data_IF_744167045526
#
_entry.id   IF_744167045526
#
_cell.length_a   1.000
_cell.length_b   1.000
_cell.length_c   1.000
_cell.angle_alpha   90.00
_cell.angle_beta   90.00
_cell.angle_gamma   90.00
#
_symmetry.space_group_name_H-M   'P 1'
#
loop_
_entity.id
_entity.type
_entity.pdbx_description
1 polymer ?
#
# COMPACT_ATOMS: atom_id res chain seq x y z
N UNK A 1 4.04 7.58 -20.30
CA UNK A 1 3.11 9.05 -20.72
C UNK A 1 4.07 10.62 -19.98
N UNK A 2 3.44 11.54 -20.87
CA UNK A 2 4.54 12.58 -21.05
C UNK A 2 3.22 13.64 -20.56
N UNK A 3 3.54 14.97 -20.12
CA UNK A 3 2.99 16.44 -19.82
C UNK A 3 2.76 16.73 -21.28
N UNK A 4 1.64 17.77 -21.39
CA UNK A 4 1.12 18.30 -22.77
C UNK A 4 1.57 19.69 -22.31
N UNK A 5 1.46 20.63 -23.69
CA UNK A 5 1.86 21.75 -23.61
C UNK A 5 1.98 23.07 -22.26
N UNK A 6 0.07 22.79 -22.39
CA UNK A 6 0.23 23.49 -21.29
C UNK A 6 0.56 22.97 -20.06
N UNK A 7 0.58 21.84 -19.31
CA UNK A 7 1.40 21.54 -18.34
C UNK A 7 3.00 22.59 -18.35
N UNK A 8 3.93 21.77 -19.06
CA UNK A 8 5.50 22.13 -19.32
C UNK A 8 5.06 23.68 -19.27
N UNK A 9 4.03 24.66 -19.56
CA UNK A 9 4.11 25.67 -20.14
C UNK A 9 4.12 26.31 -18.00
N UNK A 10 3.14 25.86 -17.60
CA UNK A 10 2.81 26.15 -15.87
C UNK A 10 4.32 25.72 -15.26
N UNK A 11 4.84 24.66 -15.48
CA UNK A 11 6.00 24.39 -14.41
C UNK A 11 7.25 24.99 -15.14
N UNK A 12 7.83 25.50 -16.39
CA UNK A 12 8.08 26.32 -17.07
C UNK A 12 8.06 28.01 -16.13
N UNK A 13 6.55 28.08 -16.11
CA UNK A 13 6.43 29.74 -15.79
C UNK A 13 6.87 29.99 -13.82
N UNK A 14 6.22 28.68 -13.15
CA UNK A 14 6.60 28.85 -11.62
C UNK A 14 8.45 28.52 -11.59
N UNK A 15 9.36 28.62 -12.58
CA UNK A 15 10.66 28.30 -11.99
C UNK A 15 10.70 26.92 -11.62
N UNK A 16 9.89 25.83 -11.86
CA UNK A 16 10.16 24.41 -11.34
C UNK A 16 10.79 23.76 -11.52
N UNK A 17 11.59 24.26 -12.66
CA UNK A 17 13.16 23.37 -12.92
C UNK A 17 14.44 23.71 -12.11
N UNK A 18 14.44 25.26 -10.88
CA UNK A 18 15.04 25.46 -10.42
C UNK A 18 15.01 24.57 -9.34
N UNK A 19 13.65 24.04 -8.78
CA UNK A 19 13.45 23.14 -7.28
C UNK A 19 13.68 21.55 -7.63
N UNK A 20 13.20 21.41 -9.37
CA UNK A 20 13.15 20.00 -10.28
C UNK A 20 13.64 18.84 -9.31
N UNK A 21 15.21 18.85 -8.93
CA UNK A 21 16.39 18.33 -8.49
C UNK A 21 15.82 17.65 -7.38
N UNK A 22 16.11 19.26 -6.09
CA UNK A 22 15.35 18.55 -5.05
C UNK A 22 14.53 18.24 -4.67
N UNK A 23 13.33 18.48 -5.72
CA UNK A 23 12.13 17.75 -5.27
C UNK A 23 12.42 16.04 -5.73
N UNK A 24 12.98 15.73 -6.65
CA UNK A 24 13.25 14.00 -6.76
C UNK A 24 14.24 13.66 -5.89
N UNK A 25 15.21 14.39 -5.39
CA UNK A 25 16.03 14.34 -4.12
C UNK A 25 15.30 13.78 -2.92
N UNK A 26 14.49 14.56 -2.74
CA UNK A 26 13.51 14.54 -1.59
C UNK A 26 12.46 13.32 -1.32
N UNK A 27 12.26 12.96 -2.86
CA UNK A 27 11.22 11.73 -3.25
C UNK A 27 12.11 10.59 -2.84
N UNK A 28 13.10 11.10 -3.21
CA UNK A 28 14.03 9.33 -3.43
C UNK A 28 14.53 9.18 -2.00
N UNK A 29 15.07 10.27 -0.72
CA UNK A 29 15.22 10.27 0.53
C UNK A 29 14.18 9.66 1.46
N UNK A 30 12.53 10.17 1.08
CA UNK A 30 11.84 9.77 1.63
C UNK A 30 11.19 8.42 1.19
N UNK A 31 12.08 7.79 0.14
CA UNK A 31 12.04 6.21 -0.43
C UNK A 31 12.53 5.50 0.83
N UNK A 32 14.01 6.34 0.35
CA UNK A 32 15.00 5.73 1.25
C UNK A 32 15.44 5.37 2.59
N UNK A 33 14.62 6.22 2.93
CA UNK A 33 14.28 6.11 4.62
C UNK A 33 13.77 5.54 5.10
N UNK A 34 11.77 5.25 4.59
CA UNK A 34 10.49 4.73 5.05
C UNK A 34 10.48 3.14 4.25
N UNK A 35 10.62 3.37 3.29
CA UNK A 35 10.47 2.29 2.29
C UNK A 35 8.98 2.60 2.11
N UNK A 36 8.43 2.40 0.41
CA UNK A 36 7.31 2.78 -0.09
C UNK A 36 6.94 1.84 -0.72
N UNK A 37 7.00 1.02 -0.32
CA UNK A 37 6.86 -0.33 -1.73
C UNK A 37 5.10 -0.39 -1.27
N UNK A 38 4.42 -1.15 -2.60
CA UNK A 38 3.59 -0.50 -2.69
C UNK A 38 2.41 0.38 -2.21
N UNK A 39 3.56 1.69 -2.17
CA UNK A 39 2.91 2.86 -2.27
C UNK A 39 2.28 3.78 -3.86
N UNK A 40 1.71 4.34 -3.32
CA UNK A 40 1.08 5.41 -5.39
C UNK A 40 2.30 6.39 -4.92
N UNK A 41 2.47 6.68 -5.66
CA UNK A 41 3.73 7.64 -6.45
C UNK A 41 3.38 8.91 -5.96
N UNK A 42 1.66 8.70 -6.42
CA UNK A 42 1.30 10.17 -6.17
C UNK A 42 0.72 10.46 -4.78
N UNK A 43 0.74 9.87 -3.59
CA UNK A 43 0.59 9.70 -2.61
C UNK A 43 2.09 10.31 -1.93
N UNK A 44 3.44 9.73 -2.10
CA UNK A 44 4.31 10.10 -2.11
C UNK A 44 4.84 11.47 -2.05
N UNK A 45 4.47 12.07 -3.73
CA UNK A 45 4.37 13.14 -4.02
C UNK A 45 4.11 14.22 -3.60
N UNK A 46 2.53 13.88 -2.75
CA UNK A 46 1.95 14.79 -2.40
C UNK A 46 2.34 14.94 -0.68
N UNK A 47 2.45 14.05 -0.12
CA UNK A 47 3.45 14.07 0.92
C UNK A 47 4.88 14.77 0.83
N UNK A 48 5.73 14.66 -0.28
CA UNK A 48 6.73 15.36 -0.46
C UNK A 48 6.57 17.20 -0.41
N UNK A 49 5.51 17.47 -0.88
CA UNK A 49 4.86 18.83 -1.31
C UNK A 49 4.24 19.10 -0.15
N UNK A 50 4.15 18.78 0.84
CA UNK A 50 3.78 19.14 2.41
C UNK A 50 5.19 19.50 3.07
N UNK A 51 5.87 19.13 2.61
CA UNK A 51 7.70 20.12 3.33
C UNK A 51 7.41 21.26 3.02
N UNK A 52 8.16 22.10 4.17
CA UNK A 52 7.87 23.57 4.08
C UNK A 52 8.88 24.61 2.88
N UNK A 53 10.19 23.81 2.86
CA UNK A 53 11.03 24.08 1.64
C UNK A 53 9.94 24.15 -0.04
N UNK A 54 8.80 23.55 0.33
CA UNK A 54 8.45 23.26 -1.14
C UNK A 54 7.66 24.52 -1.19
N UNK A 55 6.88 25.39 -0.01
CA UNK A 55 5.31 26.17 -0.02
C UNK A 55 5.97 26.92 -0.82
N UNK A 56 6.48 27.68 -1.34
CA UNK A 56 6.83 28.22 -2.55
C UNK A 56 6.91 28.28 -3.65
N UNK A 57 6.83 26.84 -3.98
CA UNK A 57 6.85 26.55 -5.85
C UNK A 57 5.64 25.78 -5.58
N UNK A 58 4.74 25.19 -4.55
CA UNK A 58 3.21 24.99 -4.12
C UNK A 58 2.27 26.02 -4.68
N UNK A 59 3.16 27.02 -3.79
CA UNK A 59 1.85 28.54 -4.21
C UNK A 59 1.87 29.54 -5.19
N UNK A 60 3.12 28.87 -6.44
CA UNK A 60 3.69 29.39 -7.35
C UNK A 60 2.78 28.57 -8.45
N UNK A 61 2.93 27.02 -8.49
CA UNK A 61 2.17 26.20 -9.26
C UNK A 61 0.82 26.57 -9.12
N UNK A 62 0.00 26.50 -7.50
CA UNK A 62 -1.17 26.92 -7.62
C UNK A 62 -2.09 28.23 -8.16
N UNK A 63 -0.76 29.15 -8.33
CA UNK A 63 -1.17 30.45 -9.32
C UNK A 63 -1.16 30.49 -10.43
N UNK A 64 -0.34 29.60 -11.34
CA UNK A 64 -0.22 29.38 -12.50
C UNK A 64 -1.55 28.57 -12.78
N UNK A 65 -1.66 27.25 -12.19
CA UNK A 65 -2.73 26.99 -12.84
C UNK A 65 -3.84 27.44 -12.57
N UNK A 66 -4.38 27.66 -11.62
CA UNK A 66 -5.45 28.83 -11.22
C UNK A 66 -5.72 29.68 -12.74
N UNK A 67 -4.48 30.52 -13.14
CA UNK A 67 -4.63 31.24 -14.08
C UNK A 67 -4.78 31.13 -15.82
N UNK A 68 -3.82 29.28 -15.69
CA UNK A 68 -3.85 28.65 -17.44
C UNK A 68 -4.70 27.91 -17.27
N UNK A 69 -6.14 27.31 -16.18
CA UNK A 69 -7.23 26.60 -16.21
C UNK A 69 -8.17 26.83 -15.80
N UNK A 70 -9.35 26.72 -16.35
CA UNK A 70 -10.70 27.16 -15.42
C UNK A 70 -10.96 25.43 -14.31
N UNK A 71 -9.63 25.72 -13.70
CA UNK A 71 -9.84 25.29 -12.23
C UNK A 71 -10.33 26.12 -10.96
N UNK A 72 -10.80 25.52 -10.07
CA UNK A 72 -10.82 25.89 -8.34
C UNK A 72 -10.06 25.75 -7.64
N UNK A 73 -9.65 26.81 -7.05
CA UNK A 73 -8.53 26.68 -6.07
C UNK A 73 -8.08 25.01 -5.71
N UNK A 74 -9.90 23.93 -5.12
CA UNK A 74 -9.51 22.80 -4.84
C UNK A 74 -8.87 22.01 -5.36
N UNK A 75 -9.47 22.31 -6.66
CA UNK A 75 -9.34 21.07 -7.85
C UNK A 75 -7.37 21.59 -8.25
N UNK A 76 -7.38 22.66 -8.03
CA UNK A 76 -5.91 23.07 -8.64
C UNK A 76 -4.86 22.91 -7.39
N UNK A 77 -5.32 22.71 -6.52
CA UNK A 77 -4.58 21.81 -5.65
C UNK A 77 -4.26 20.01 -5.56
N UNK A 78 -5.13 19.52 -6.07
CA UNK A 78 -5.09 18.35 -6.26
C UNK A 78 -4.95 17.77 -7.84
N UNK A 79 -4.54 18.81 -8.41
CA UNK A 79 -4.04 18.21 -9.81
C UNK A 79 -2.47 18.72 -9.96
N UNK A 80 -2.06 19.57 -8.64
CA UNK A 80 -0.46 19.73 -8.72
C UNK A 80 0.35 18.33 -8.31
N UNK A 81 0.00 17.53 -7.82
CA UNK A 81 0.48 16.44 -7.53
C UNK A 81 0.84 15.49 -9.20
N UNK A 82 -0.83 14.82 -9.66
CA UNK A 82 -0.47 14.39 -11.06
C UNK A 82 0.01 14.68 -11.97
N UNK A 83 0.17 16.59 -12.34
CA UNK A 83 1.14 16.96 -12.89
C UNK A 83 2.57 16.79 -12.65
N UNK A 84 2.95 17.03 -11.21
CA UNK A 84 4.46 16.67 -10.95
C UNK A 84 4.73 15.06 -10.65
N UNK A 85 3.40 14.34 -11.14
CA UNK A 85 3.80 12.88 -11.09
C UNK A 85 4.66 12.21 -12.83
N UNK A 86 3.63 13.06 -13.72
CA UNK A 86 4.04 13.02 -15.24
C UNK A 86 5.50 13.95 -15.46
N UNK A 87 6.03 14.82 -14.40
CA UNK A 87 7.21 15.13 -14.99
C UNK A 87 8.42 14.42 -14.22
N UNK A 88 7.28 13.86 -13.25
CA UNK A 88 9.30 13.17 -12.60
C UNK A 88 9.36 11.71 -12.47
N UNK A 89 7.82 10.67 -12.43
CA UNK A 89 8.44 9.55 -12.52
C UNK A 89 9.06 9.05 -13.73
N UNK A 90 9.43 9.13 -14.70
CA UNK A 90 10.08 8.71 -15.78
C UNK A 90 11.74 9.19 -15.31
N UNK A 91 12.12 9.90 -14.48
CA UNK A 91 13.21 9.34 -13.41
C UNK A 91 13.20 9.16 -12.36
N UNK A 92 12.64 8.67 -11.88
CA UNK A 92 12.50 7.95 -10.40
C UNK A 92 12.42 6.55 -10.85
N UNK A 93 11.48 5.65 -12.07
CA UNK A 93 11.53 5.11 -13.05
C UNK A 93 13.22 4.35 -13.15
N UNK A 94 13.85 5.12 -13.53
CA UNK A 94 15.01 4.76 -14.29
C UNK A 94 16.02 4.51 -13.05
N UNK A 95 16.24 5.38 -12.03
CA UNK A 95 16.63 4.99 -10.97
C UNK A 95 16.03 3.77 -9.85
N UNK A 96 14.76 3.77 -9.88
CA UNK A 96 14.20 2.64 -9.43
C UNK A 96 13.87 1.36 -10.47
N UNK A 97 15.07 0.80 -10.98
CA UNK A 97 14.22 -0.29 -12.27
C UNK A 97 13.78 -1.36 -11.84
N UNK A 98 12.21 -1.42 -12.98
CA UNK A 98 11.78 -2.05 -12.53
C UNK A 98 10.54 -2.61 -11.64
N UNK A 99 10.98 -1.12 -10.95
CA UNK A 99 10.06 -0.87 -9.55
C UNK A 99 8.87 -0.17 -9.42
N UNK A 100 8.68 0.29 -10.76
CA UNK A 100 7.35 1.17 -10.48
C UNK A 100 6.29 0.45 -12.01
N UNK A 101 5.34 0.22 -11.33
CA UNK A 101 4.35 -0.80 -11.92
C UNK A 101 2.81 0.34 -12.83
N UNK A 102 2.58 0.61 -13.88
CA UNK A 102 1.49 1.04 -14.37
C UNK A 102 0.34 0.49 -14.16
N UNK A 103 -0.64 0.98 -13.47
CA UNK A 103 -2.29 0.17 -13.74
C UNK A 103 -2.64 1.21 -14.42
N UNK A 104 -3.85 0.31 -15.50
CA UNK A 104 -5.05 1.62 -15.87
C UNK A 104 -5.94 1.80 -14.93
N UNK A 105 -6.39 3.18 -15.05
CA UNK A 105 -7.47 3.79 -14.42
C UNK A 105 -8.67 2.94 -15.25
N UNK A 106 -9.36 1.68 -14.42
CA UNK A 106 -10.40 1.36 -15.13
C UNK A 106 -11.39 1.73 -14.83
N UNK A 107 -12.28 3.03 -15.60
CA UNK A 107 -13.92 3.67 -15.31
C UNK A 107 -13.98 2.88 -14.10
N UNK A 108 -13.88 3.59 -13.07
CA UNK A 108 -14.79 3.29 -11.89
C UNK A 108 -14.91 4.80 -10.87
N UNK A 109 -16.18 5.19 -11.20
CA UNK A 109 -16.88 6.54 -10.98
C UNK A 109 -16.18 7.11 -9.50
N UNK A 110 -15.26 7.51 -9.35
CA UNK A 110 -14.41 7.80 -8.13
C UNK A 110 -14.14 9.57 -8.36
N UNK A 111 -14.55 10.30 -7.45
CA UNK A 111 -14.38 11.69 -7.54
C UNK A 111 -12.88 12.09 -7.93
N UNK A 112 -11.56 11.46 -8.15
CA UNK A 112 -10.77 11.61 -8.80
C UNK A 112 -10.46 11.49 -10.61
N UNK A 113 -11.52 10.59 -10.72
CA UNK A 113 -11.62 10.94 -12.26
C UNK A 113 -12.35 12.00 -12.85
N UNK A 114 -13.40 12.96 -12.13
CA UNK A 114 -13.23 14.27 -12.54
C UNK A 114 -11.99 15.19 -12.69
N UNK A 115 -11.28 15.03 -11.97
CA UNK A 115 -9.93 15.93 -11.88
C UNK A 115 -9.42 15.22 -13.12
N UNK A 116 -8.72 14.20 -13.27
CA UNK A 116 -8.29 13.60 -14.40
C UNK A 116 -8.95 14.17 -15.49
N UNK A 117 -10.06 14.03 -16.08
CA UNK A 117 -10.65 14.48 -17.16
C UNK A 117 -10.56 15.90 -17.57
N UNK A 118 -10.75 16.41 -16.41
CA UNK A 118 -10.46 18.24 -16.46
C UNK A 118 -8.89 19.01 -16.65
N UNK A 119 -8.23 18.06 -15.67
CA UNK A 119 -7.04 18.27 -16.48
C UNK A 119 -6.29 18.08 -17.98
N UNK A 120 -6.99 16.84 -18.49
CA UNK A 120 -7.01 16.25 -19.63
C UNK A 120 -7.37 17.17 -20.77
N UNK A 121 -9.06 17.96 -20.77
CA UNK A 121 -9.42 18.80 -20.80
C UNK A 121 -8.46 20.35 -21.48
N UNK A 122 -8.38 20.75 -20.13
CA UNK A 122 -7.28 21.80 -20.06
C UNK A 122 -6.26 21.21 -20.61
N UNK A 123 -5.67 20.51 -21.05
CA UNK A 123 -4.16 20.12 -21.36
C UNK A 123 -2.97 20.25 -20.73
N UNK A 124 -3.06 19.89 -19.34
CA UNK A 124 -2.24 19.76 -18.81
C UNK A 124 -1.64 18.36 -18.93
N UNK A 125 -2.29 17.34 -19.14
CA UNK A 125 -1.39 16.32 -19.56
C UNK A 125 -2.23 14.94 -20.79
N UNK A 126 -1.62 14.42 -21.20
CA UNK A 126 -2.22 13.55 -22.70
C UNK A 126 -3.11 12.34 -22.08
N UNK A 127 -2.43 11.33 -20.97
CA UNK A 127 -3.08 10.37 -20.06
C UNK A 127 -2.82 10.06 -18.76
N UNK A 128 -3.38 9.49 -18.41
CA UNK A 128 -3.04 9.48 -16.52
C UNK A 128 -2.94 7.90 -16.26
N UNK A 129 -2.25 7.45 -15.88
CA UNK A 129 -2.31 5.94 -15.02
C UNK A 129 -1.76 6.35 -13.54
N UNK A 130 -2.40 4.96 -13.14
CA UNK A 130 -1.74 4.87 -11.31
C UNK A 130 -0.69 4.18 -11.63
N UNK A 131 0.03 4.97 -11.04
CA UNK A 131 1.83 4.77 -11.31
C UNK A 131 2.18 4.26 -9.43
N UNK A 132 2.35 3.04 -9.34
CA UNK A 132 2.75 2.11 -7.70
C UNK A 132 4.46 2.03 -7.79
N UNK A 133 4.88 2.17 -6.82
CA UNK A 133 6.12 1.33 -6.40
C UNK A 133 5.61 -0.07 -6.32
N UNK A 134 6.74 -0.97 -7.20
CA UNK A 134 6.13 -2.92 -6.68
C UNK A 134 6.65 -3.06 -5.62
N UNK A 135 5.53 -4.14 -5.05
CA UNK A 135 5.90 -4.04 -4.05
C UNK A 135 4.01 -4.57 -3.56
N UNK A 136 3.26 -5.64 -2.81
CA UNK A 136 2.29 -6.05 -2.55
C UNK A 136 1.49 -4.98 -2.36
N UNK A 137 0.55 -4.88 -3.68
CA UNK A 137 -0.57 -4.02 -2.92
C UNK A 137 -1.53 -5.18 -1.76
N UNK A 138 -0.92 -4.73 -1.02
CA UNK A 138 -1.64 -5.70 0.39
C UNK A 138 -2.86 -6.57 -0.07
N UNK A 139 -2.87 -7.47 -0.10
CA UNK A 139 -4.23 -8.46 0.22
C UNK A 139 -4.19 -9.44 0.56
N UNK A 140 -4.22 -9.25 2.25
CA UNK A 140 -4.28 -10.02 2.96
C UNK A 140 -4.69 -11.38 2.93
N UNK A 141 -5.81 -11.76 1.94
CA UNK A 141 -6.53 -12.87 1.78
C UNK A 141 -5.78 -13.94 0.65
N UNK A 142 -5.35 -13.01 -0.35
CA UNK A 142 -4.40 -13.36 -1.60
C UNK A 142 -2.72 -14.14 -0.87
N UNK A 143 -2.55 -13.40 0.36
CA UNK A 143 -0.91 -13.86 0.79
C UNK A 143 -1.52 -14.48 1.66
N UNK A 144 -2.41 -15.11 2.58
CA UNK A 144 -3.06 -16.42 3.25
C UNK A 144 -2.87 -17.31 2.51
N UNK A 145 -3.75 -17.22 1.19
CA UNK A 145 -3.95 -18.33 0.03
C UNK A 145 -2.56 -18.82 -0.05
N UNK A 146 -1.45 -18.03 -0.71
CA UNK A 146 -0.46 -18.36 -0.95
C UNK A 146 0.03 -19.19 -0.30
N UNK A 147 0.74 -18.66 1.11
CA UNK A 147 0.91 -19.55 2.30
C UNK A 147 0.42 -20.59 2.44
N UNK A 148 -1.03 -20.53 2.61
CA UNK A 148 -1.99 -21.76 2.83
C UNK A 148 -1.61 -23.09 2.11
N UNK A 149 -1.49 -22.73 0.40
CA UNK A 149 -0.66 -23.25 -0.94
C UNK A 149 0.68 -24.16 -0.72
N UNK A 150 1.87 -22.93 0.24
CA UNK A 150 2.71 -23.11 -0.17
C UNK A 150 3.27 -24.21 1.26
N UNK A 151 2.85 -24.23 2.39
CA UNK A 151 3.26 -24.52 3.29
C UNK A 151 2.48 -25.47 3.81
N UNK A 152 2.54 -27.17 3.69
CA UNK A 152 1.79 -28.47 3.74
C UNK A 152 1.41 -28.00 5.71
N UNK A 153 2.89 -27.81 6.27
CA UNK A 153 2.34 -27.58 7.45
C UNK A 153 1.70 -26.96 8.30
N UNK A 154 1.57 -25.28 7.57
CA UNK A 154 0.41 -24.69 8.20
C UNK A 154 -0.88 -25.14 8.00
N UNK A 155 -1.30 -25.60 6.50
CA UNK A 155 -2.62 -25.62 6.21
C UNK A 155 -2.49 -27.36 6.81
N UNK A 156 -1.82 -28.49 7.68
CA UNK A 156 -2.77 -29.56 8.01
C UNK A 156 -2.86 -29.12 9.76
N UNK A 157 -1.63 -27.92 10.00
CA UNK A 157 -2.18 -27.54 11.35
C UNK A 157 -3.01 -26.58 11.53
N UNK A 158 -3.73 -26.10 10.88
CA UNK A 158 -5.22 -25.36 10.47
C UNK A 158 -6.22 -26.39 10.68
N UNK A 159 -6.35 -26.95 9.51
CA UNK A 159 -7.32 -28.23 9.40
C UNK A 159 -7.64 -29.64 10.52
N UNK A 160 -6.30 -29.72 11.57
CA UNK A 160 -6.46 -30.39 12.50
C UNK A 160 -6.91 -29.13 13.72
N UNK A 161 -6.47 -28.26 14.06
CA UNK A 161 -7.17 -27.18 14.59
C UNK A 161 -8.39 -26.99 14.52
N UNK A 162 -9.18 -26.78 13.58
CA UNK A 162 -10.75 -26.97 12.82
C UNK A 162 -11.38 -28.34 13.17
N UNK A 163 -10.56 -29.30 12.63
CA UNK A 163 -11.38 -30.54 13.03
C UNK A 163 -11.71 -30.77 14.70
N UNK A 164 -10.67 -30.39 15.71
CA UNK A 164 -10.75 -30.28 16.60
C UNK A 164 -11.46 -29.69 17.75
N UNK A 165 -11.83 -28.33 17.20
CA UNK A 165 -13.03 -27.47 17.67
C UNK A 165 -14.19 -27.74 17.05
N UNK A 166 -14.26 -28.57 16.06
CA UNK A 166 -15.71 -29.43 15.50
C UNK A 166 -15.68 -30.66 16.09
N UNK A 167 -15.14 -31.32 16.43
CA UNK A 167 -15.39 -32.84 17.55
C UNK A 167 -15.30 -32.20 18.94
N UNK A 168 -15.10 -30.99 19.30
CA UNK A 168 -15.29 -30.37 21.23
C UNK A 168 -16.66 -30.01 20.53
N UNK A 169 -17.26 -29.07 19.42
CA UNK A 169 -18.51 -28.51 19.82
C UNK A 169 -19.82 -29.43 19.14
N UNK A 170 -19.44 -30.64 18.59
CA UNK A 170 -20.19 -31.64 18.62
C UNK A 170 -20.38 -32.49 20.43
N UNK A 171 -19.42 -32.29 20.74
CA UNK A 171 -19.23 -32.99 22.28
C UNK A 171 -20.28 -32.02 23.44
N UNK A 172 -19.68 -30.82 22.74
CA UNK A 172 -20.63 -30.13 23.96
C UNK A 172 -22.08 -29.91 23.38
N UNK A 173 -22.40 -30.21 22.20
CA UNK A 173 -23.58 -30.08 21.91
C UNK A 173 -23.79 -28.01 21.49
N UNK A 174 -22.74 -27.58 20.98
CA UNK A 174 -22.61 -25.92 21.24
C UNK A 174 -21.92 -25.64 20.87
N UNK A 175 -21.46 -25.03 19.74
CA UNK A 175 -20.67 -24.44 18.98
C UNK A 175 -19.85 -23.03 19.46
N UNK A 176 -20.57 -22.20 20.49
CA UNK A 176 -20.73 -21.04 21.28
C UNK A 176 -19.56 -21.70 22.45
N UNK A 177 -19.43 -22.91 23.50
CA UNK A 177 -19.09 -23.34 23.95
C UNK A 177 -17.61 -24.11 23.80
N UNK A 178 -17.52 -24.51 22.92
CA UNK A 178 -16.21 -24.74 21.78
C UNK A 178 -15.62 -23.82 21.67
N UNK A 179 -16.13 -22.66 20.59
CA UNK A 179 -15.23 -21.41 20.72
C UNK A 179 -14.59 -20.46 21.78
N UNK A 180 -15.53 -20.57 22.97
CA UNK A 180 -15.25 -20.28 24.83
C UNK A 180 -13.41 -21.02 24.84
N UNK A 181 -13.87 -22.19 25.06
CA UNK A 181 -12.81 -22.76 25.16
C UNK A 181 -11.69 -22.97 24.36
N UNK A 182 -11.77 -22.73 22.81
CA UNK A 182 -10.89 -22.67 21.74
C UNK A 182 -10.21 -21.21 21.91
N UNK A 183 -11.26 -19.84 22.19
CA UNK A 183 -10.48 -18.55 21.76
C UNK A 183 -9.85 -18.08 23.55
N UNK A 184 -10.44 -18.68 24.62
CA UNK A 184 -10.19 -18.34 25.76
C UNK A 184 -9.13 -19.09 26.55
N UNK A 185 -9.30 -20.72 25.96
CA UNK A 185 -8.26 -21.57 27.00
C UNK A 185 -9.04 -22.03 28.05
N UNK A 186 -9.76 -21.73 28.61
CA UNK A 186 -10.88 -21.89 29.47
C UNK A 186 -11.84 -22.63 29.75
N UNK A 187 -11.76 -24.09 30.61
CA UNK A 187 -12.34 -25.24 31.22
C UNK A 187 -13.70 -24.66 31.28
N UNK A 188 -14.63 -25.40 30.13
CA UNK A 188 -16.55 -25.46 30.57
C UNK A 188 -16.74 -26.10 31.89
N UNK A 189 -17.20 -26.00 33.09
CA UNK A 189 -17.37 -26.84 34.03
C UNK A 189 -18.34 -28.20 33.56
N UNK A 190 -18.22 -29.05 33.79
CA UNK A 190 -18.64 -30.31 34.07
C UNK A 190 -17.95 -31.84 34.72
N UNK A 191 -18.72 -32.37 34.85
CA UNK A 191 -17.71 -33.52 35.85
C UNK A 191 -17.79 -34.69 34.57
N UNK A 192 -18.56 -34.67 34.10
CA UNK A 192 -18.38 -35.93 32.69
C UNK A 192 -17.23 -36.01 31.92
N UNK A 193 -16.47 -37.46 31.72
CA UNK A 193 -15.06 -37.41 31.17
C UNK A 193 -15.27 -37.27 29.67
N UNK A 194 -16.67 -36.96 29.04
CA UNK A 194 -16.54 -36.22 27.56
C UNK A 194 -16.55 -34.40 27.54
N UNK A 195 -17.10 -34.26 29.03
CA UNK A 195 -16.76 -32.56 28.74
C UNK A 195 -15.36 -32.45 29.08
N UNK A 196 -13.97 -33.50 29.78
CA UNK A 196 -12.66 -33.06 30.04
C UNK A 196 -12.35 -33.24 28.42
N UNK A 197 -12.64 -34.06 27.84
CA UNK A 197 -12.36 -34.81 26.71
C UNK A 197 -12.48 -33.41 25.29
N UNK A 198 -13.62 -33.06 25.36
CA UNK A 198 -14.15 -32.22 24.83
C UNK A 198 -13.49 -30.31 25.35
N UNK A 199 -13.24 -29.95 25.84
CA UNK A 199 -12.35 -29.68 27.08
C UNK A 199 -10.96 -29.04 26.05
N UNK A 200 -9.65 -30.47 26.59
CA UNK A 200 -8.82 -30.78 25.99
C UNK A 200 -8.81 -30.13 24.58
N UNK A 201 -9.60 -31.40 23.58
CA UNK A 201 -9.73 -30.90 21.59
C UNK A 201 -10.11 -29.30 21.82
N UNK A 202 -10.92 -28.67 22.58
CA UNK A 202 -11.37 -27.60 22.21
C UNK A 202 -9.98 -26.36 22.41
N UNK A 203 -9.61 -26.70 23.41
CA UNK A 203 -8.06 -25.93 24.01
C UNK A 203 -7.11 -25.69 22.57
N UNK A 204 -6.47 -27.05 22.39
CA UNK A 204 -5.66 -27.56 20.85
C UNK A 204 -6.13 -27.06 19.87
N UNK A 205 -7.52 -27.40 19.69
CA UNK A 205 -7.93 -26.76 18.28
C UNK A 205 -7.27 -25.19 18.19
N UNK A 206 -8.17 -24.39 19.10
CA UNK A 206 -7.76 -22.83 19.48
C UNK A 206 -6.02 -22.38 19.27
N UNK A 207 -5.56 -23.49 20.18
CA UNK A 207 -4.33 -23.10 20.51
C UNK A 207 -3.42 -23.34 18.85
N UNK A 208 -3.91 -24.27 18.12
CA UNK A 208 -3.33 -24.74 16.45
C UNK A 208 -3.78 -23.37 15.86
N UNK A 209 -4.86 -23.10 16.22
CA UNK A 209 -5.16 -21.94 15.11
C UNK A 209 -4.68 -20.44 15.29
N UNK A 210 -4.24 -20.29 16.84
CA UNK A 210 -3.47 -18.96 17.21
C UNK A 210 -2.14 -18.68 16.62
N UNK A 211 -1.57 -20.26 16.79
CA UNK A 211 -0.19 -20.20 16.05
C UNK A 211 -0.10 -19.91 14.56
N UNK A 212 -1.19 -20.42 13.71
CA UNK A 212 -1.13 -20.13 12.49
C UNK A 212 -1.54 -18.42 11.83
N UNK A 213 -2.20 -18.26 12.96
CA UNK A 213 -2.86 -16.81 12.56
C UNK A 213 -1.21 -16.03 13.12
N UNK A 214 -0.64 -16.18 14.11
CA UNK A 214 0.33 -15.28 14.55
C UNK A 214 1.23 -15.40 13.25
N UNK A 215 1.97 -16.93 12.57
CA UNK A 215 2.41 -17.04 11.48
C UNK A 215 2.04 -16.34 10.15
N UNK A 216 0.60 -15.99 10.52
CA UNK A 216 0.72 -15.42 8.79
C UNK A 216 0.63 -14.03 9.23
N UNK A 217 0.87 -13.31 10.59
CA UNK A 217 1.15 -11.94 10.79
C UNK A 217 2.40 -11.66 10.82
N UNK A 218 3.47 -12.40 11.54
CA UNK A 218 5.09 -12.70 11.33
C UNK A 218 5.62 -12.61 9.49
N UNK A 219 4.52 -13.72 8.91
CA UNK A 219 4.80 -13.91 7.57
C UNK A 219 4.43 -11.83 6.71
N UNK A 220 3.29 -11.65 6.94
CA UNK A 220 3.03 -10.27 6.09
C UNK A 220 4.43 -9.11 6.97
N UNK A 221 4.59 -9.45 7.85
CA UNK A 221 5.42 -8.07 8.61
C UNK A 221 7.30 -8.10 7.64
N UNK A 222 7.54 -9.30 7.90
CA UNK A 222 8.74 -10.13 6.95
C UNK A 222 8.47 -9.42 5.60
N UNK A 223 7.30 -9.91 4.94
CA UNK A 223 7.05 -9.76 3.57
C UNK A 223 6.90 -8.32 3.18
N UNK A 224 6.69 -7.52 4.21
CA UNK A 224 6.41 -6.03 4.11
C UNK A 224 8.09 -5.41 4.13
N UNK A 225 8.98 -5.72 5.17
CA UNK A 225 9.86 -5.31 5.22
C UNK A 225 11.51 -5.71 4.24
N UNK A 226 11.12 -6.86 3.79
CA UNK A 226 11.64 -7.71 2.54
C UNK A 226 11.43 -6.40 1.21
N UNK A 227 10.20 -5.82 0.54
CA UNK A 227 9.62 -5.32 -0.41
C UNK A 227 10.29 -4.11 0.37
N UNK A 228 9.87 -3.58 1.23
CA UNK A 228 10.53 -2.11 1.82
C UNK A 228 11.98 -2.22 1.40
N UNK A 229 12.76 -2.65 1.94
CA UNK A 229 14.25 -3.12 2.33
C UNK A 229 14.83 -2.77 0.36
N UNK A 230 14.15 -3.75 -0.25
CA UNK A 230 14.66 -3.92 -1.72
C UNK A 230 14.45 -2.21 -2.34
N UNK A 231 13.09 -1.40 -1.77
CA UNK A 231 13.47 -0.59 -2.84
C UNK A 231 13.96 0.99 -1.67
N UNK A 232 14.33 0.76 -1.06
CA UNK A 232 14.96 1.32 -0.12
C UNK A 232 16.67 1.11 -0.50
N UNK A 233 17.38 0.08 -0.64
CA UNK A 233 18.41 -0.18 -1.26
C UNK A 233 18.84 0.26 -2.65
N UNK A 234 17.88 0.07 -3.80
CA UNK A 234 17.60 1.02 -4.93
C UNK A 234 17.65 2.28 -4.79
N UNK A 235 17.09 3.36 -3.66
CA UNK A 235 16.88 4.49 -3.77
C UNK A 235 18.17 4.90 -2.65
N UNK A 236 18.68 4.16 -2.03
CA UNK A 236 20.08 4.67 -1.70
C UNK A 236 21.40 4.60 -2.66
N UNK A 237 21.15 3.45 -3.43
CA UNK A 237 22.22 3.35 -4.64
C UNK A 237 22.01 4.65 -5.73
N UNK A 238 20.59 5.33 -5.82
CA UNK A 238 21.27 6.55 -6.09
C UNK A 238 21.61 7.85 -5.81
N UNK A 239 21.81 8.00 -4.07
CA UNK A 239 22.53 8.97 -3.94
C UNK A 239 23.88 8.54 -3.97
N UNK A 240 24.53 7.40 -3.91
CA UNK A 240 26.02 6.57 -4.44
C UNK A 240 26.43 6.88 -5.48
N UNK A 241 25.40 7.25 -6.76
CA UNK A 241 25.71 7.01 -8.16
C UNK A 241 25.99 8.37 -8.50
N UNK A 242 26.34 9.69 -7.13
CA UNK A 242 26.09 10.96 -7.43
C UNK A 242 27.26 11.30 -6.36
N UNK A 243 27.69 10.76 -5.66
CA UNK A 243 29.06 11.13 -4.91
C UNK A 243 30.11 10.81 -5.90
#
# INVERSE_FOLDING_TARGET
>A
MSLNITGEEILKKSNYNLFRKAFIDSIMQRISLEGQAGSDIRSIISKTLEEEKFDIIVDKLLKNIIKETNLNKEESIKAIPILLEEDVVGEISKNLPGQIREEKVVDKETKEDGIYDKGKSNKLWRGVNLKYLIGIKVSLINDIFLLLKRSNAIRYTLLSGLCFLIISAIIFKSIYKALIVGLTLTNIPGDSGMTMIANVLGGLGGFLIFFVSLTFIFEYILHLERSNRQVQDLAQNYFSKRK
#
